data_IF_756191816356
#
_entry.id   IF_756191816356
#
_cell.length_a   1.000
_cell.length_b   1.000
_cell.length_c   1.000
_cell.angle_alpha   90.00
_cell.angle_beta   90.00
_cell.angle_gamma   90.00
#
_symmetry.space_group_name_H-M   'P 1'
#
loop_
_entity.id
_entity.type
_entity.pdbx_description
1 polymer ?
#
# COMPACT_ATOMS: atom_id res chain seq x y z
N UNK A 1 4.68 -29.62 11.38
CA UNK A 1 5.98 -30.86 12.51
C UNK A 1 6.72 -29.59 12.20
N UNK A 2 6.71 -28.82 13.81
CA UNK A 2 7.96 -27.71 14.10
C UNK A 2 8.92 -28.45 14.54
N UNK A 3 10.29 -28.61 13.81
CA UNK A 3 11.37 -29.25 14.60
C UNK A 3 11.96 -28.57 15.58
N UNK A 4 11.91 -28.63 17.17
CA UNK A 4 12.24 -27.80 18.00
C UNK A 4 13.77 -28.17 17.59
N UNK A 5 14.63 -27.30 16.80
CA UNK A 5 15.80 -27.14 16.58
C UNK A 5 15.68 -25.56 17.75
N UNK A 6 17.18 -25.96 18.61
CA UNK A 6 17.69 -25.20 19.59
C UNK A 6 17.74 -23.98 19.00
N UNK A 7 17.70 -22.74 18.86
CA UNK A 7 17.85 -21.51 17.95
C UNK A 7 19.17 -20.78 18.37
N UNK A 8 20.02 -20.84 17.52
CA UNK A 8 21.39 -20.59 17.82
C UNK A 8 22.04 -19.00 17.32
N UNK A 9 21.77 -18.49 17.81
CA UNK A 9 22.28 -16.74 17.73
C UNK A 9 23.51 -16.52 17.21
N UNK A 10 24.28 -15.99 16.05
CA UNK A 10 25.38 -15.90 16.02
C UNK A 10 25.58 -14.40 15.46
N UNK A 11 26.56 -13.65 15.75
CA UNK A 11 27.15 -12.46 15.45
C UNK A 11 26.87 -12.55 14.11
N UNK A 12 26.20 -11.09 13.72
CA UNK A 12 25.65 -10.36 12.23
C UNK A 12 24.15 -10.87 11.75
N UNK A 13 23.90 -11.93 12.39
CA UNK A 13 22.41 -12.62 12.07
C UNK A 13 21.31 -10.93 12.02
N UNK A 14 20.08 -11.22 11.57
CA UNK A 14 19.33 -10.08 11.82
C UNK A 14 17.85 -10.73 12.15
N UNK A 15 17.63 -9.80 13.18
CA UNK A 15 16.14 -10.22 14.18
C UNK A 15 15.14 -9.15 14.31
N UNK A 16 14.06 -9.31 14.42
CA UNK A 16 13.53 -8.45 14.69
C UNK A 16 12.50 -8.61 16.49
N UNK A 17 12.03 -7.79 17.01
CA UNK A 17 11.77 -8.05 18.45
C UNK A 17 10.29 -8.31 18.34
N UNK A 18 9.91 -8.89 19.20
CA UNK A 18 8.18 -9.11 19.13
C UNK A 18 7.58 -8.54 19.43
N UNK A 19 8.17 -8.21 20.97
CA UNK A 19 7.81 -6.71 21.67
C UNK A 19 7.81 -5.37 21.33
N UNK A 20 8.88 -4.96 20.56
CA UNK A 20 9.43 -3.76 20.20
C UNK A 20 9.28 -3.39 18.74
N UNK A 21 8.51 -3.88 17.78
CA UNK A 21 8.56 -4.02 16.70
C UNK A 21 8.89 -2.37 15.92
N UNK A 22 8.56 -1.60 16.32
CA UNK A 22 9.28 -0.05 16.26
C UNK A 22 10.29 0.08 16.52
N UNK A 23 11.62 -0.99 16.91
CA UNK A 23 13.01 -0.76 16.45
C UNK A 23 13.64 -1.30 15.13
N UNK A 24 12.61 -1.83 15.02
CA UNK A 24 13.03 -2.17 13.27
C UNK A 24 13.78 -3.62 13.26
N UNK A 25 15.12 -3.86 12.57
CA UNK A 25 15.83 -4.72 12.20
C UNK A 25 17.00 -4.83 13.12
N UNK A 26 17.17 -5.51 13.94
CA UNK A 26 17.76 -5.65 15.12
C UNK A 26 19.18 -6.60 14.29
N UNK A 27 20.58 -6.23 14.37
CA UNK A 27 21.51 -7.25 14.49
C UNK A 27 22.61 -7.71 15.27
N UNK A 28 22.46 -8.56 15.82
CA UNK A 28 23.23 -10.03 17.36
C UNK A 28 24.46 -9.35 17.11
N UNK A 29 25.06 -8.31 18.37
CA UNK A 29 26.34 -8.30 18.34
C UNK A 29 27.12 -9.68 19.11
N UNK A 30 26.87 -9.92 20.06
CA UNK A 30 27.11 -10.74 21.01
C UNK A 30 26.09 -12.22 21.46
N UNK A 31 26.88 -12.77 22.20
CA UNK A 31 26.32 -13.89 23.04
C UNK A 31 27.01 -14.63 23.62
N UNK A 32 26.78 -14.37 25.06
CA UNK A 32 27.72 -14.78 25.85
C UNK A 32 26.94 -15.97 26.65
N UNK A 33 26.12 -16.87 26.42
CA UNK A 33 25.77 -18.07 26.87
C UNK A 33 24.77 -17.75 27.62
N UNK A 34 23.86 -16.43 28.31
CA UNK A 34 23.31 -16.71 29.00
C UNK A 34 22.27 -15.47 28.21
N UNK A 35 23.04 -13.92 27.95
CA UNK A 35 22.51 -12.89 27.63
C UNK A 35 22.89 -12.86 25.60
N UNK A 36 22.02 -12.05 25.17
CA UNK A 36 21.90 -11.85 23.76
C UNK A 36 21.87 -10.25 23.76
N UNK A 37 23.25 -9.28 22.70
CA UNK A 37 22.80 -8.52 22.74
C UNK A 37 22.69 -8.12 21.27
N UNK A 38 21.49 -6.97 21.15
CA UNK A 38 21.41 -6.95 19.91
C UNK A 38 20.96 -5.28 19.89
N UNK A 39 22.05 -4.74 18.36
CA UNK A 39 21.94 -3.53 18.08
C UNK A 39 20.61 -3.31 16.85
N UNK A 40 19.88 -2.28 17.26
CA UNK A 40 19.15 -1.69 16.27
C UNK A 40 19.40 -0.30 15.43
N UNK A 41 19.93 -0.64 14.66
CA UNK A 41 20.52 0.44 13.77
C UNK A 41 19.82 1.50 13.40
N UNK A 42 18.75 1.24 13.17
CA UNK A 42 17.48 2.44 12.67
C UNK A 42 17.12 3.51 13.94
N UNK A 43 16.96 3.14 15.30
CA UNK A 43 17.07 3.96 16.44
C UNK A 43 18.31 4.05 17.05
N UNK A 44 19.33 3.44 16.81
CA UNK A 44 20.48 3.34 17.52
C UNK A 44 20.71 2.69 18.77
N UNK A 45 19.84 2.02 19.07
CA UNK A 45 19.72 1.52 20.57
C UNK A 45 20.18 0.04 20.14
N UNK A 46 20.61 -0.64 22.21
CA UNK A 46 21.17 -1.41 22.18
C UNK A 46 20.34 -2.24 23.15
N UNK A 47 19.65 -3.41 22.73
CA UNK A 47 19.20 -4.62 23.77
C UNK A 47 19.33 -5.54 24.51
N UNK A 48 19.14 -6.25 25.89
CA UNK A 48 19.69 -7.34 25.90
C UNK A 48 18.68 -8.26 26.43
N UNK A 49 18.54 -9.31 25.92
CA UNK A 49 17.70 -10.36 25.74
C UNK A 49 18.26 -11.48 26.52
N UNK A 50 17.43 -12.01 27.81
CA UNK A 50 17.90 -13.51 27.91
C UNK A 50 18.19 -14.50 26.62
N UNK A 51 19.02 -15.15 26.46
CA UNK A 51 19.25 -16.10 25.40
C UNK A 51 17.89 -17.22 25.55
N UNK A 52 17.18 -18.12 26.97
CA UNK A 52 16.60 -19.00 27.09
C UNK A 52 14.78 -17.92 26.38
N UNK A 53 14.67 -17.03 26.44
CA UNK A 53 13.04 -16.59 26.26
C UNK A 53 13.46 -14.88 25.56
N UNK A 54 14.14 -14.93 24.38
CA UNK A 54 14.05 -14.39 23.42
C UNK A 54 12.94 -14.18 22.82
N UNK A 55 12.36 -12.82 23.04
CA UNK A 55 10.86 -12.40 21.94
C UNK A 55 11.70 -12.34 20.91
N UNK A 56 12.40 -13.00 19.86
CA UNK A 56 12.95 -12.66 18.67
C UNK A 56 12.65 -13.41 17.70
N UNK A 57 12.13 -12.61 16.93
CA UNK A 57 11.85 -13.70 15.25
C UNK A 57 13.15 -13.50 14.48
N UNK A 58 13.68 -14.48 13.55
CA UNK A 58 14.92 -14.32 12.71
C UNK A 58 14.06 -13.96 11.24
N UNK A 59 14.77 -12.67 10.92
CA UNK A 59 14.37 -12.39 9.55
C UNK A 59 15.12 -12.99 8.52
N UNK A 60 14.16 -13.64 7.44
CA UNK A 60 14.51 -14.76 6.66
C UNK A 60 13.58 -13.74 5.17
N UNK A 61 14.37 -14.11 4.25
CA UNK A 61 13.58 -13.90 2.80
C UNK A 61 13.54 -15.25 1.70
N UNK A 62 12.78 -15.11 1.14
CA UNK A 62 12.89 -16.34 0.41
C UNK A 62 12.99 -16.10 -1.19
N UNK A 63 13.41 -16.96 -2.14
CA UNK A 63 13.48 -16.80 -3.69
C UNK A 63 11.87 -16.00 -4.18
N UNK A 64 12.11 -14.87 -5.02
CA UNK A 64 11.16 -13.74 -5.43
C UNK A 64 10.63 -12.49 -4.65
N UNK A 65 11.46 -12.58 -3.22
CA UNK A 65 11.22 -11.39 -2.60
C UNK A 65 12.07 -10.29 -3.06
N UNK A 66 12.09 -9.32 -2.75
CA UNK A 66 12.68 -8.23 -3.20
C UNK A 66 13.07 -7.33 -1.71
N UNK A 67 14.22 -6.99 -1.80
CA UNK A 67 15.83 -6.99 -0.48
C UNK A 67 16.31 -5.47 -0.57
N UNK A 68 16.07 -5.12 0.48
CA UNK A 68 17.20 -3.73 -0.14
C UNK A 68 18.62 -3.45 1.01
N UNK A 69 19.41 -2.96 -0.23
CA UNK A 69 20.64 -2.97 0.67
C UNK A 69 20.80 -1.53 1.57
N UNK A 70 21.09 -1.54 2.43
CA UNK A 70 22.10 -0.57 3.30
C UNK A 70 22.43 1.09 2.87
N UNK A 71 22.64 1.17 1.42
CA UNK A 71 22.84 2.21 0.56
C UNK A 71 21.31 2.14 -0.25
N UNK A 72 20.98 1.58 -0.29
CA UNK A 72 19.29 1.78 -0.87
C UNK A 72 19.18 0.86 -2.28
N UNK A 73 20.33 0.42 -2.58
CA UNK A 73 19.53 -0.78 -3.99
C UNK A 73 19.16 -1.55 -3.33
N UNK A 74 18.67 -2.74 -4.73
CA UNK A 74 17.63 -3.06 -4.73
C UNK A 74 17.96 -4.40 -5.21
N UNK A 75 18.03 -6.04 -4.31
CA UNK A 75 18.13 -7.21 -4.91
C UNK A 75 16.52 -8.18 -4.82
N UNK A 76 16.61 -8.93 -6.06
CA UNK A 76 15.18 -9.62 -6.09
C UNK A 76 16.13 -11.21 -6.20
N UNK A 77 15.51 -12.15 -4.60
CA UNK A 77 16.38 -13.24 -4.52
C UNK A 77 15.88 -14.11 -5.29
N UNK A 78 17.06 -14.87 -5.38
CA UNK A 78 16.82 -16.15 -6.54
C UNK A 78 17.47 -17.51 -5.91
N UNK A 79 18.04 -17.15 -4.78
CA UNK A 79 18.96 -18.17 -4.33
C UNK A 79 19.10 -17.87 -3.00
N UNK A 80 19.14 -18.35 -1.68
CA UNK A 80 19.76 -17.89 -0.48
C UNK A 80 20.71 -19.18 -0.23
N UNK A 81 21.83 -19.18 0.63
CA UNK A 81 23.03 -19.61 0.89
C UNK A 81 23.29 -19.51 2.46
N UNK A 82 23.00 -20.52 2.92
CA UNK A 82 23.50 -20.36 4.50
C UNK A 82 24.75 -20.66 5.00
N UNK A 83 25.85 -19.96 4.93
CA UNK A 83 27.22 -19.68 5.45
C UNK A 83 27.73 -19.37 6.73
N UNK A 84 27.48 -20.61 7.85
CA UNK A 84 28.27 -20.80 8.61
C UNK A 84 27.18 -20.54 9.80
N UNK A 85 26.04 -20.55 9.19
CA UNK A 85 24.72 -19.45 10.15
C UNK A 85 24.53 -18.45 9.89
N UNK A 86 25.17 -17.63 8.86
CA UNK A 86 24.69 -16.24 8.37
C UNK A 86 24.02 -16.40 7.01
N UNK A 87 23.06 -15.87 6.71
CA UNK A 87 22.18 -16.07 5.02
C UNK A 87 23.40 -15.10 3.97
N UNK A 88 23.43 -15.20 2.76
CA UNK A 88 23.81 -14.45 1.70
C UNK A 88 22.60 -14.96 1.06
N UNK A 89 22.34 -13.88 0.41
CA UNK A 89 21.25 -13.69 -0.43
C UNK A 89 21.76 -13.47 -2.24
N UNK A 90 21.16 -14.07 -2.65
CA UNK A 90 21.99 -14.18 -4.38
C UNK A 90 20.83 -14.16 -5.55
N UNK A 91 20.71 -13.10 -6.33
CA UNK A 91 19.72 -12.47 -7.00
C UNK A 91 20.57 -11.32 -7.89
N UNK A 92 19.29 -11.02 -8.76
CA UNK A 92 19.40 -9.91 -9.46
C UNK A 92 19.15 -8.43 -8.85
N UNK A 93 19.82 -7.52 -9.36
CA UNK A 93 19.63 -6.32 -8.95
C UNK A 93 18.14 -5.25 -10.37
N UNK A 94 18.30 -3.81 -10.34
CA UNK A 94 17.14 -3.32 -11.12
C UNK A 94 18.13 -3.51 -12.74
N UNK A 95 19.60 -3.40 -13.11
CA UNK A 95 20.17 -3.56 -14.22
C UNK A 95 20.12 -4.99 -14.64
N UNK A 96 19.83 -6.29 -13.77
CA UNK A 96 19.69 -7.44 -13.79
C UNK A 96 21.41 -8.38 -13.97
N UNK A 97 21.63 -7.65 -13.49
CA UNK A 97 23.37 -7.45 -12.90
C UNK A 97 23.45 -8.99 -12.01
N UNK A 98 24.17 -10.28 -11.70
CA UNK A 98 24.42 -10.79 -10.45
C UNK A 98 24.92 -10.07 -9.73
N UNK A 99 23.91 -10.24 -8.40
CA UNK A 99 24.87 -9.58 -7.20
C UNK A 99 24.63 -10.51 -5.74
N UNK A 100 25.48 -10.32 -5.38
CA UNK A 100 25.26 -11.36 -3.81
C UNK A 100 25.15 -10.00 -2.33
N UNK A 101 23.86 -10.07 -1.47
CA UNK A 101 23.71 -9.26 -0.52
C UNK A 101 24.00 -10.22 0.93
N UNK A 102 24.87 -10.09 1.57
CA UNK A 102 24.96 -10.89 2.78
C UNK A 102 23.88 -10.51 3.82
N UNK A 103 23.30 -11.05 4.40
CA UNK A 103 22.18 -10.01 5.64
C UNK A 103 22.29 -9.42 6.43
N UNK A 104 23.81 -9.04 6.94
CA UNK A 104 24.22 -8.28 7.96
C UNK A 104 24.43 -6.51 6.91
N UNK A 105 24.51 -6.92 5.49
CA UNK A 105 24.27 -5.30 5.11
C UNK A 105 22.53 -5.61 4.51
N UNK A 106 21.65 -5.72 5.01
CA UNK A 106 20.05 -5.61 4.78
C UNK A 106 20.00 -4.21 5.42
N UNK A 107 19.05 -3.44 4.75
CA UNK A 107 18.54 -2.52 4.93
C UNK A 107 17.88 -2.39 6.76
N UNK A 108 18.34 -1.81 7.41
CA UNK A 108 17.27 -1.31 8.69
C UNK A 108 16.04 -1.07 8.40
N UNK A 109 15.45 -0.73 7.78
CA UNK A 109 13.92 -0.82 8.35
C UNK A 109 13.35 -1.66 7.03
N UNK A 110 12.44 -2.84 7.95
CA UNK A 110 11.98 -3.49 7.33
C UNK A 110 9.95 -3.06 6.73
N UNK A 111 10.06 -2.97 5.59
CA UNK A 111 8.86 -3.62 5.10
C UNK A 111 7.89 -4.65 5.20
N UNK A 112 7.14 -4.78 5.90
CA UNK A 112 6.81 -6.25 6.46
C UNK A 112 5.27 -6.05 5.06
N UNK A 113 5.47 -7.49 4.17
CA UNK A 113 4.85 -7.14 3.10
C UNK A 113 3.54 -7.78 2.91
N UNK A 114 3.46 -8.83 3.88
CA UNK A 114 2.37 -9.79 4.15
C UNK A 114 1.99 -9.32 5.74
N UNK A 115 0.82 -9.65 5.93
CA UNK A 115 -0.30 -9.66 7.31
C UNK A 115 0.36 -11.01 7.93
N UNK A 116 0.82 -11.85 7.53
CA UNK A 116 1.02 -13.29 7.90
C UNK A 116 2.53 -12.81 8.85
N UNK A 117 3.55 -11.74 8.00
CA UNK A 117 4.75 -11.63 8.49
C UNK A 117 4.55 -10.80 9.80
N UNK A 118 3.72 -9.60 9.64
CA UNK A 118 3.18 -8.95 11.20
C UNK A 118 2.79 -9.99 12.47
N UNK A 119 2.23 -10.65 12.02
CA UNK A 119 1.38 -11.51 13.02
C UNK A 119 2.19 -12.46 13.62
N UNK A 120 3.22 -13.01 12.52
CA UNK A 120 4.38 -14.13 13.14
C UNK A 120 5.34 -12.88 14.50
N UNK A 121 5.83 -11.86 13.37
CA UNK A 121 6.41 -10.87 14.96
C UNK A 121 5.29 -10.37 15.74
N UNK A 122 4.72 -11.13 15.90
CA UNK A 122 4.07 -10.73 17.22
C UNK A 122 3.49 -9.13 17.38
N UNK A 123 3.18 -8.81 15.71
CA UNK A 123 2.70 -7.12 15.47
C UNK A 123 1.23 -7.40 15.40
N UNK A 124 0.42 -7.18 16.18
CA UNK A 124 -1.16 -7.27 16.74
C UNK A 124 -1.66 -6.07 16.19
N UNK A 125 -2.60 -5.53 15.42
CA UNK A 125 -3.38 -3.93 15.02
C UNK A 125 -4.43 -4.37 15.73
N UNK A 126 -4.59 -3.66 16.45
CA UNK A 126 -6.54 -3.38 16.82
C UNK A 126 -7.34 -3.86 16.77
N UNK A 127 -8.12 -4.14 16.88
CA UNK A 127 -9.50 -5.12 15.84
C UNK A 127 -10.34 -3.72 15.63
N UNK A 128 -10.25 -2.90 16.10
CA UNK A 128 -11.05 -2.03 15.69
C UNK A 128 -10.48 -1.18 13.93
N UNK A 129 -9.18 -1.43 13.89
CA UNK A 129 -8.69 -0.70 12.97
C UNK A 129 -8.64 -2.15 11.32
N UNK A 130 -8.78 -2.66 11.99
CA UNK A 130 -8.59 -3.74 11.25
C UNK A 130 -10.35 -4.09 10.66
N UNK A 131 -11.32 -3.77 11.73
CA UNK A 131 -12.88 -3.74 11.17
C UNK A 131 -13.15 -2.43 10.73
N UNK A 132 -12.26 -1.13 10.54
CA UNK A 132 -12.58 -0.06 9.84
C UNK A 132 -11.92 -0.39 8.36
N UNK A 133 -10.42 -1.23 8.10
CA UNK A 133 -10.24 -1.60 7.28
C UNK A 133 -10.87 -2.36 6.28
N UNK A 134 -11.61 -3.16 6.77
CA UNK A 134 -12.65 -4.32 6.18
C UNK A 134 -13.67 -3.50 5.81
N UNK A 135 -14.48 -2.99 6.66
CA UNK A 135 -15.90 -2.12 5.99
C UNK A 135 -15.66 -1.43 5.20
N UNK A 136 -14.48 -0.55 5.39
CA UNK A 136 -14.13 0.71 4.61
C UNK A 136 -14.03 0.22 2.62
N UNK A 137 -13.47 -1.19 2.75
CA UNK A 137 -13.30 -1.83 1.51
C UNK A 137 -14.57 -2.57 1.31
N UNK A 138 -14.99 -3.00 2.02
CA UNK A 138 -16.56 -3.79 1.36
C UNK A 138 -17.27 -2.21 1.16
N UNK A 139 -17.40 -1.23 1.55
CA UNK A 139 -17.92 -0.04 1.42
C UNK A 139 -17.53 0.62 -0.23
N UNK A 140 -16.62 0.72 -0.34
CA UNK A 140 -15.94 1.19 -1.83
C UNK A 140 -16.37 0.33 -2.92
N UNK A 141 -16.29 -1.41 -2.36
CA UNK A 141 -16.37 -2.15 -3.16
C UNK A 141 -18.24 -1.90 -3.60
N UNK A 142 -18.87 -1.87 -2.70
CA UNK A 142 -20.15 -1.60 -3.41
C UNK A 142 -20.52 -0.17 -3.68
N UNK A 143 -19.90 0.86 -3.62
CA UNK A 143 -19.98 1.92 -4.55
C UNK A 143 -19.40 1.95 -5.86
N UNK A 144 -18.79 1.29 -5.77
CA UNK A 144 -17.59 1.46 -7.67
C UNK A 144 -18.22 0.51 -8.09
N UNK A 145 -18.83 -0.36 -7.76
CA UNK A 145 -20.02 -1.79 -8.31
C UNK A 145 -21.55 -1.08 -9.05
N UNK A 146 -21.76 0.22 -8.22
CA UNK A 146 -23.13 0.90 -8.17
C UNK A 146 -23.28 1.78 -9.87
N UNK A 147 -24.30 1.69 -10.40
CA UNK A 147 -24.41 1.49 -11.60
C UNK A 147 -25.17 3.60 -11.40
N UNK A 148 -24.56 4.03 -10.50
CA UNK A 148 -25.05 5.62 -10.02
C UNK A 148 -23.25 6.14 -9.63
N UNK A 149 -22.57 5.17 -9.88
CA UNK A 149 -21.19 5.82 -9.37
C UNK A 149 -21.02 7.01 -10.36
N UNK A 150 -20.27 8.02 -9.65
CA UNK A 150 -19.96 9.27 -10.76
C UNK A 150 -21.45 9.94 -10.56
N UNK A 151 -22.82 9.50 -10.39
CA UNK A 151 -23.91 10.66 -10.36
C UNK A 151 -24.07 10.39 -9.14
N UNK A 152 -23.96 10.62 -8.25
CA UNK A 152 -24.42 11.07 -6.27
C UNK A 152 -23.93 11.59 -5.52
N UNK A 153 -22.32 12.06 -6.25
CA UNK A 153 -21.88 12.89 -5.67
C UNK A 153 -21.81 14.67 -5.72
N UNK A 154 -22.95 15.07 -6.77
CA UNK A 154 -23.32 16.54 -7.27
C UNK A 154 -24.13 16.70 -5.65
N UNK A 155 -23.26 18.35 -5.66
CA UNK A 155 -24.38 19.41 -4.74
C UNK A 155 -25.50 19.89 -5.58
N UNK A 156 -25.88 18.71 -6.12
CA UNK A 156 -27.77 18.73 -6.57
C UNK A 156 -28.55 17.55 -6.08
N UNK A 157 -29.97 17.71 -6.32
CA UNK A 157 -31.00 17.26 -6.15
C UNK A 157 -31.63 16.85 -7.13
N UNK A 158 -30.56 16.16 -8.41
CA UNK A 158 -31.25 15.39 -9.86
C UNK A 158 -32.46 14.68 -9.68
N UNK A 159 -33.01 15.40 -10.46
CA UNK A 159 -34.42 14.58 -10.72
C UNK A 159 -34.38 13.35 -11.52
N UNK A 160 -35.44 12.49 -11.72
CA UNK A 160 -35.51 11.32 -12.72
C UNK A 160 -34.91 11.13 -14.28
N UNK A 161 -35.53 12.54 -14.87
CA UNK A 161 -35.19 12.31 -16.07
C UNK A 161 -33.27 13.25 -15.96
N UNK A 162 -32.87 14.00 -15.35
CA UNK A 162 -31.56 14.20 -15.47
C UNK A 162 -31.07 13.35 -15.17
N UNK A 163 -31.29 12.37 -13.96
CA UNK A 163 -30.58 11.13 -13.78
C UNK A 163 -30.27 10.22 -14.89
N UNK A 164 -31.17 10.13 -15.67
CA UNK A 164 -31.82 9.21 -16.96
C UNK A 164 -30.91 9.74 -17.78
N UNK A 165 -30.71 10.96 -17.92
CA UNK A 165 -30.25 11.11 -19.43
C UNK A 165 -29.23 11.30 -19.34
N UNK A 166 -28.30 11.40 -17.72
CA UNK A 166 -26.48 11.66 -17.39
C UNK A 166 -25.88 10.10 -17.72
N UNK A 167 -26.63 9.30 -16.98
CA UNK A 167 -26.37 7.56 -16.98
C UNK A 167 -26.22 7.37 -18.16
N UNK A 168 -27.40 7.50 -19.26
CA UNK A 168 -27.33 6.87 -20.21
C UNK A 168 -26.19 7.80 -21.81
N UNK A 169 -25.74 8.83 -21.49
CA UNK A 169 -24.50 9.80 -21.79
C UNK A 169 -23.28 9.24 -21.34
N UNK A 170 -23.55 9.11 -20.72
CA UNK A 170 -22.11 9.01 -19.83
C UNK A 170 -21.70 7.45 -19.53
N UNK A 171 -22.58 6.71 -19.88
CA UNK A 171 -21.97 5.37 -20.21
C UNK A 171 -21.55 4.83 -21.57
N UNK A 172 -21.73 5.74 -22.73
CA UNK A 172 -21.39 5.81 -23.90
C UNK A 172 -19.99 5.86 -23.92
N UNK A 173 -19.23 5.39 -25.05
CA UNK A 173 -17.74 5.93 -25.43
C UNK A 173 -17.41 6.84 -25.98
N UNK A 174 -16.72 7.77 -25.86
CA UNK A 174 -17.08 8.66 -26.04
C UNK A 174 -18.21 9.68 -26.36
N UNK A 175 -19.23 9.94 -25.44
CA UNK A 175 -20.26 10.71 -25.47
C UNK A 175 -20.32 11.55 -26.49
N UNK A 176 -21.15 12.08 -27.82
CA UNK A 176 -21.58 13.12 -28.40
C UNK A 176 -23.37 13.13 -28.87
N UNK A 177 -23.79 14.18 -27.82
CA UNK A 177 -24.98 14.46 -27.72
C UNK A 177 -25.20 15.94 -27.54
N UNK A 178 -26.53 16.00 -28.10
CA UNK A 178 -27.28 17.36 -28.35
C UNK A 178 -28.39 17.74 -26.94
N UNK A 179 -27.94 18.31 -25.75
CA UNK A 179 -28.81 18.53 -24.37
C UNK A 179 -29.78 20.16 -25.06
N UNK A 180 -31.31 19.39 -25.82
CA UNK A 180 -32.28 20.06 -26.00
C UNK A 180 -33.31 20.45 -25.24
N UNK A 181 -32.96 20.11 -23.98
CA UNK A 181 -34.46 20.31 -23.40
C UNK A 181 -34.69 21.72 -22.98
N UNK A 182 -36.20 22.11 -22.11
CA UNK A 182 -36.19 23.40 -22.11
C UNK A 182 -35.61 24.10 -21.39
N UNK A 183 -36.02 25.53 -21.54
CA UNK A 183 -34.94 26.45 -20.62
C UNK A 183 -35.90 26.28 -19.37
N UNK A 184 -34.38 26.27 -18.41
CA UNK A 184 -34.86 25.88 -16.99
C UNK A 184 -34.79 24.84 -16.16
N UNK A 185 -34.83 23.60 -17.54
CA UNK A 185 -34.81 22.36 -16.84
C UNK A 185 -33.91 21.48 -16.58
N UNK A 186 -32.51 22.14 -16.39
CA UNK A 186 -31.35 21.77 -15.79
C UNK A 186 -30.33 21.05 -16.83
N UNK A 187 -29.91 21.70 -17.97
CA UNK A 187 -28.65 21.23 -19.20
C UNK A 187 -27.90 20.66 -18.35
N UNK A 188 -27.55 22.51 -17.40
CA UNK A 188 -26.22 22.13 -17.17
C UNK A 188 -25.97 21.13 -15.78
N UNK A 189 -26.89 21.33 -15.25
CA UNK A 189 -26.81 19.63 -14.31
C UNK A 189 -26.46 18.37 -14.61
N UNK A 190 -27.16 18.41 -16.23
CA UNK A 190 -26.95 17.06 -17.00
C UNK A 190 -25.09 17.43 -17.53
N UNK A 191 -24.95 18.16 -17.99
CA UNK A 191 -23.57 18.34 -18.51
C UNK A 191 -22.92 17.76 -17.68
N UNK A 192 -23.21 18.84 -15.76
CA UNK A 192 -21.97 18.64 -14.68
C UNK A 192 -22.26 16.89 -14.58
N UNK A 193 -23.25 16.12 -14.32
CA UNK A 193 -23.38 14.65 -13.95
C UNK A 193 -22.74 14.40 -15.34
N UNK A 194 -22.71 14.29 -16.63
CA UNK A 194 -22.04 13.35 -17.45
C UNK A 194 -20.35 13.79 -17.15
N UNK A 195 -20.26 14.94 -17.15
CA UNK A 195 -18.02 15.40 -16.92
C UNK A 195 -18.04 14.94 -15.44
N UNK A 196 -18.89 14.58 -14.24
CA UNK A 196 -18.41 14.20 -13.39
C UNK A 196 -17.87 12.77 -13.29
N UNK A 197 -18.70 11.95 -13.76
CA UNK A 197 -19.02 10.95 -14.04
C UNK A 197 -17.52 10.00 -15.22
N UNK A 198 -17.41 10.86 -16.14
CA UNK A 198 -16.51 10.91 -16.94
C UNK A 198 -14.99 11.12 -16.17
N UNK A 199 -14.91 11.70 -15.27
CA UNK A 199 -13.49 12.28 -14.58
C UNK A 199 -13.46 10.90 -13.90
N UNK A 200 -14.51 10.70 -13.13
CA UNK A 200 -14.59 9.60 -11.90
C UNK A 200 -14.20 8.35 -12.22
N UNK A 201 -14.55 8.00 -13.21
CA UNK A 201 -14.12 6.56 -14.49
C UNK A 201 -13.07 6.52 -14.67
N UNK A 202 -12.55 7.51 -14.81
CA UNK A 202 -11.26 7.58 -15.68
C UNK A 202 -11.13 7.70 -17.30
N UNK A 203 -12.24 7.91 -17.85
CA UNK A 203 -12.84 7.98 -19.18
C UNK A 203 -12.33 9.46 -19.87
N UNK A 204 -12.30 10.50 -19.13
CA UNK A 204 -11.85 11.62 -19.14
C UNK A 204 -10.73 12.51 -17.97
N UNK A 205 -9.92 13.00 -18.75
CA UNK A 205 -8.78 13.77 -17.42
C UNK A 205 -8.13 15.48 -17.93
N UNK A 206 -9.13 15.85 -18.80
CA UNK A 206 -9.12 17.30 -19.22
C UNK A 206 -10.41 17.53 -19.86
N UNK A 207 -11.25 19.09 -19.60
CA UNK A 207 -12.42 18.82 -19.96
C UNK A 207 -12.46 20.78 -20.62
N UNK A 208 -13.11 20.73 -21.72
CA UNK A 208 -13.16 22.11 -21.80
C UNK A 208 -14.51 22.26 -22.11
N UNK A 209 -14.53 23.71 -21.54
CA UNK A 209 -16.44 24.29 -21.63
C UNK A 209 -16.23 25.40 -22.11
N UNK A 210 -16.72 25.63 -23.40
CA UNK A 210 -16.44 26.56 -24.58
C UNK A 210 -18.41 27.45 -23.97
N UNK A 211 -18.05 28.65 -23.26
CA UNK A 211 -19.55 29.34 -22.92
C UNK A 211 -19.51 30.92 -23.25
N UNK A 212 -20.01 31.54 -23.75
CA UNK A 212 -20.32 32.77 -24.06
C UNK A 212 -19.90 33.93 -22.35
N UNK A 213 -19.16 35.31 -22.93
CA UNK A 213 -18.50 35.77 -21.70
C UNK A 213 -19.15 35.83 -20.57
N UNK A 214 -20.60 35.87 -20.70
CA UNK A 214 -21.64 36.25 -19.72
C UNK A 214 -22.04 35.13 -18.75
N UNK A 215 -21.54 33.97 -19.07
CA UNK A 215 -22.06 32.53 -18.51
C UNK A 215 -20.75 32.13 -17.94
N UNK A 216 -19.83 32.42 -18.57
CA UNK A 216 -18.50 32.06 -17.15
C UNK A 216 -18.32 32.00 -15.86
N UNK A 217 -19.06 32.74 -15.43
CA UNK A 217 -18.92 32.68 -14.03
C UNK A 217 -19.80 31.52 -13.20
N UNK A 218 -21.01 31.69 -13.85
CA UNK A 218 -22.58 30.77 -13.47
C UNK A 218 -21.61 29.22 -13.72
N UNK A 219 -21.08 29.40 -14.79
CA UNK A 219 -20.49 27.83 -14.98
C UNK A 219 -19.29 27.31 -14.15
N UNK A 220 -18.65 28.72 -13.67
CA UNK A 220 -17.37 28.61 -12.96
C UNK A 220 -17.67 27.56 -11.45
N UNK A 221 -18.84 28.65 -10.93
CA UNK A 221 -19.76 28.35 -9.94
C UNK A 221 -20.29 27.00 -9.60
N UNK A 222 -20.96 26.57 -10.85
CA UNK A 222 -21.64 25.27 -10.81
C UNK A 222 -20.76 23.74 -10.65
N UNK A 223 -19.84 24.31 -11.88
CA UNK A 223 -18.25 23.26 -11.86
C UNK A 223 -17.76 22.99 -10.36
N UNK A 224 -17.90 23.85 -9.20
CA UNK A 224 -16.34 24.31 -8.32
C UNK A 224 -17.47 22.74 -6.83
#
# INVERSE_FOLDING_TARGET
MASSGTVQYQPGQRWISDSEAELGLGTILTSDGRLLTVLYPATGETRQYSLRNAPLTRVRFAPGDEITHFEGWKLTVQEVEDIDGLLVYHGFDAEHRSVSLPETQLSNFIQFRLASDRLFAGQIDPLNWFALRYHTLEHRSRLLQSKLWGLGGSRAQPIAHQLHIAREVADRIAPRVLLADEVGLGKTIEAGLVIHRQLLSGRASRVLILVPENLQHQWLVEMR
#
